data_IF_337081312481
#
_entry.id   IF_337081312481
#
_cell.length_a   1.000
_cell.length_b   1.000
_cell.length_c   1.000
_cell.angle_alpha   90.00
_cell.angle_beta   90.00
_cell.angle_gamma   90.00
#
_symmetry.space_group_name_H-M   'P 1'
#
loop_
_entity.id
_entity.type
_entity.pdbx_description
1 polymer ?
#
# COMPACT_ATOMS: atom_id res chain seq x y z
N UNK A 1 3.71 1.44 -20.78
CA UNK A 1 5.14 2.05 -20.72
C UNK A 1 5.54 2.34 -22.52
N UNK A 2 5.64 0.99 -22.81
CA UNK A 2 5.82 0.61 -24.34
C UNK A 2 4.85 1.31 -25.94
N UNK A 3 3.64 1.15 -24.89
CA UNK A 3 2.38 1.99 -25.55
C UNK A 3 2.66 3.59 -25.84
N UNK A 4 2.94 3.87 -24.73
CA UNK A 4 2.73 5.54 -24.66
C UNK A 4 4.43 6.40 -24.84
N UNK A 5 5.67 5.35 -25.01
CA UNK A 5 6.82 5.50 -25.60
C UNK A 5 6.57 5.74 -27.04
N UNK A 6 6.02 5.06 -27.35
CA UNK A 6 5.77 4.59 -29.11
C UNK A 6 4.63 5.32 -28.93
N UNK A 7 4.07 6.15 -28.94
CA UNK A 7 2.61 6.52 -28.99
C UNK A 7 2.44 7.60 -30.25
N UNK A 8 2.03 7.81 -30.71
CA UNK A 8 1.89 8.33 -32.24
C UNK A 8 1.24 9.57 -31.73
N UNK A 9 0.79 10.30 -30.40
CA UNK A 9 0.74 11.28 -29.91
C UNK A 9 2.39 11.94 -29.15
N UNK A 10 2.58 13.13 -30.03
CA UNK A 10 3.25 13.92 -29.33
C UNK A 10 3.55 14.03 -27.98
N UNK A 11 2.28 14.55 -27.33
CA UNK A 11 2.42 15.33 -26.25
C UNK A 11 2.25 13.80 -24.55
N UNK A 12 1.46 12.57 -25.34
CA UNK A 12 1.56 11.39 -24.55
C UNK A 12 3.36 10.84 -24.50
N UNK A 13 3.29 10.79 -25.44
CA UNK A 13 5.45 10.33 -26.10
C UNK A 13 6.15 11.41 -24.95
N UNK A 14 5.82 13.12 -24.96
CA UNK A 14 7.12 13.94 -24.33
C UNK A 14 6.67 13.31 -22.74
N UNK A 15 5.15 13.59 -22.26
CA UNK A 15 4.85 12.92 -20.64
C UNK A 15 5.85 11.57 -20.76
N UNK A 16 5.69 10.49 -21.04
CA UNK A 16 5.84 9.25 -20.86
C UNK A 16 7.91 9.33 -21.40
N UNK A 17 8.14 10.37 -21.87
CA UNK A 17 10.21 10.37 -21.68
C UNK A 17 10.31 11.19 -20.52
N UNK A 18 9.29 12.26 -19.74
CA UNK A 18 9.66 13.21 -18.78
C UNK A 18 9.66 12.43 -17.58
N UNK A 19 8.58 11.12 -17.83
CA UNK A 19 8.54 10.51 -16.47
C UNK A 19 9.23 9.43 -16.19
N UNK A 20 10.23 9.04 -17.57
CA UNK A 20 11.25 8.08 -17.11
C UNK A 20 12.69 8.39 -17.16
N UNK A 21 12.92 10.44 -17.60
CA UNK A 21 14.07 11.16 -16.94
C UNK A 21 13.56 11.15 -15.17
N UNK A 22 12.51 11.68 -14.75
CA UNK A 22 12.16 11.88 -13.53
C UNK A 22 12.82 10.65 -12.54
N UNK A 23 12.10 9.25 -12.89
CA UNK A 23 12.43 8.19 -11.98
C UNK A 23 13.84 7.98 -12.40
N UNK A 24 14.40 8.22 -13.44
CA UNK A 24 16.29 7.93 -13.74
C UNK A 24 16.74 8.98 -12.30
N UNK A 25 16.39 9.96 -12.71
CA UNK A 25 17.02 11.22 -11.70
C UNK A 25 16.64 11.29 -10.50
N UNK A 26 15.39 10.86 -10.14
CA UNK A 26 15.24 10.39 -8.30
C UNK A 26 15.98 8.79 -7.86
N UNK A 27 16.18 8.21 -8.68
CA UNK A 27 16.80 6.62 -8.36
C UNK A 27 18.39 7.26 -8.28
N UNK A 28 19.13 7.94 -9.22
CA UNK A 28 20.35 8.44 -9.10
C UNK A 28 20.58 9.03 -7.92
N UNK A 29 19.92 9.99 -7.37
CA UNK A 29 19.89 11.14 -6.57
C UNK A 29 19.92 10.45 -4.85
N UNK A 30 18.91 9.06 -5.35
CA UNK A 30 18.51 8.11 -3.69
C UNK A 30 19.70 7.69 -3.35
N UNK A 31 20.52 6.97 -5.09
CA UNK A 31 22.08 6.49 -4.96
C UNK A 31 23.03 7.20 -4.11
N UNK A 32 23.29 8.60 -5.08
CA UNK A 32 23.95 9.13 -4.85
C UNK A 32 23.91 9.68 -2.81
N UNK A 33 22.78 10.18 -2.40
CA UNK A 33 22.17 10.46 -1.18
C UNK A 33 22.44 8.85 -0.36
N UNK A 34 22.70 7.98 -0.77
CA UNK A 34 22.62 6.19 0.15
C UNK A 34 24.12 6.60 0.21
N UNK A 35 25.01 6.75 -1.13
CA UNK A 35 26.23 7.17 -0.88
C UNK A 35 27.63 7.66 -0.09
N UNK A 36 26.43 8.96 -0.29
CA UNK A 36 26.98 10.23 1.04
C UNK A 36 27.03 9.37 2.53
N UNK A 37 25.45 9.09 2.66
CA UNK A 37 25.58 8.54 3.97
C UNK A 37 25.99 7.72 4.23
N UNK A 38 26.55 6.60 3.46
CA UNK A 38 26.78 5.32 4.21
C UNK A 38 28.99 5.84 4.36
N UNK A 39 29.40 6.83 3.52
CA UNK A 39 30.72 7.23 3.49
C UNK A 39 31.26 8.56 4.76
N UNK A 40 29.85 8.89 5.05
CA UNK A 40 29.70 10.18 6.34
C UNK A 40 29.36 9.06 7.56
N UNK A 41 29.00 8.21 7.44
CA UNK A 41 28.28 7.07 8.30
C UNK A 41 28.87 7.28 10.03
N UNK A 42 30.10 7.42 9.75
CA UNK A 42 31.45 7.85 11.54
C UNK A 42 31.18 9.19 11.86
N UNK A 43 30.78 10.09 10.88
CA UNK A 43 30.78 11.60 11.44
C UNK A 43 28.81 11.89 11.69
N UNK A 44 28.31 10.80 11.26
CA UNK A 44 26.88 11.00 11.30
C UNK A 44 26.37 10.53 12.27
N UNK A 45 26.79 9.54 12.78
CA UNK A 45 26.61 8.71 14.09
C UNK A 45 27.34 9.09 15.42
N UNK A 46 28.28 10.06 15.04
CA UNK A 46 28.73 11.01 16.59
C UNK A 46 28.44 12.06 16.32
N UNK A 47 27.33 12.07 15.70
CA UNK A 47 26.61 13.81 15.79
C UNK A 47 25.64 13.71 16.59
N UNK A 48 25.70 15.04 17.40
CA UNK A 48 24.27 15.62 18.31
C UNK A 48 23.16 15.03 17.97
N UNK A 49 22.61 15.54 16.74
CA UNK A 49 21.16 14.62 16.27
C UNK A 49 20.93 13.37 16.36
N UNK A 50 21.91 12.40 15.94
CA UNK A 50 21.70 10.76 16.29
C UNK A 50 22.23 10.60 17.30
N UNK A 51 22.73 10.92 18.39
CA UNK A 51 22.82 11.24 19.68
C UNK A 51 21.07 10.98 20.33
N UNK A 52 20.78 12.69 19.65
CA UNK A 52 19.08 12.61 20.21
C UNK A 52 18.16 12.01 20.06
N UNK A 53 18.65 11.00 18.16
CA UNK A 53 17.56 10.09 18.15
C UNK A 53 17.63 8.98 18.58
N UNK A 54 18.64 8.32 19.18
CA UNK A 54 19.07 7.19 19.37
C UNK A 54 18.84 7.15 21.23
N UNK A 55 19.01 8.12 21.65
CA UNK A 55 18.57 8.60 23.04
C UNK A 55 16.87 8.78 23.56
N UNK A 56 15.97 8.57 22.55
CA UNK A 56 14.80 8.70 23.36
C UNK A 56 13.99 7.34 22.79
N UNK A 57 13.73 6.70 24.52
CA UNK A 57 13.05 5.81 24.37
C UNK A 57 11.43 5.99 24.12
N UNK A 58 10.92 5.22 22.77
CA UNK A 58 10.07 4.52 22.53
C UNK A 58 9.43 3.37 23.36
N UNK A 59 8.71 3.53 24.54
CA UNK A 59 8.17 2.60 24.88
C UNK A 59 7.41 1.12 23.96
N UNK A 60 7.65 -0.19 24.28
CA UNK A 60 7.28 -1.05 23.01
C UNK A 60 7.45 -2.33 23.96
N UNK A 61 6.24 -2.92 24.23
CA UNK A 61 5.69 -3.79 24.86
C UNK A 61 7.24 -5.18 24.16
N UNK A 62 8.00 -6.07 24.60
CA UNK A 62 8.21 -7.20 24.89
C UNK A 62 7.69 -8.03 23.69
N UNK A 63 6.69 -8.17 23.54
CA UNK A 63 5.86 -9.04 23.17
C UNK A 63 5.10 -8.75 21.89
N UNK A 64 5.41 -7.55 21.43
CA UNK A 64 5.39 -6.96 20.27
C UNK A 64 6.41 -7.23 19.30
N UNK A 65 7.40 -6.95 19.99
CA UNK A 65 8.90 -6.71 19.45
C UNK A 65 9.29 -8.40 18.76
N UNK A 66 8.93 -9.44 19.78
CA UNK A 66 9.28 -10.60 19.25
C UNK A 66 7.74 -11.04 18.60
N UNK A 67 6.67 -10.28 18.21
CA UNK A 67 5.74 -11.06 17.63
C UNK A 67 6.11 -10.61 16.03
N UNK A 68 6.26 -9.02 15.92
CA UNK A 68 7.30 -9.22 14.11
C UNK A 68 7.75 -9.54 13.84
N UNK A 69 8.54 -10.63 14.67
CA UNK A 69 9.44 -11.22 13.91
C UNK A 69 8.94 -12.96 14.06
N UNK A 70 8.11 -13.07 13.62
CA UNK A 70 6.66 -14.25 13.52
C UNK A 70 6.85 -14.12 12.04
N UNK A 71 7.21 -15.37 11.70
CA UNK A 71 6.69 -16.13 9.78
C UNK A 71 5.49 -16.60 9.87
N UNK A 72 5.11 -17.55 10.67
CA UNK A 72 4.09 -18.12 10.93
C UNK A 72 2.48 -17.36 11.74
N UNK A 73 1.75 -16.56 11.33
CA UNK A 73 1.11 -15.75 11.98
C UNK A 73 -0.04 -16.18 11.30
N UNK A 74 -1.47 -16.10 11.84
CA UNK A 74 -2.88 -16.27 11.04
C UNK A 74 -3.14 -15.08 10.00
N UNK A 75 -2.37 -14.04 9.89
CA UNK A 75 -2.36 -12.41 9.02
C UNK A 75 -1.96 -13.27 8.21
N UNK A 76 -0.57 -13.55 7.82
CA UNK A 76 0.12 -14.14 6.81
C UNK A 76 -0.29 -15.38 6.08
N UNK A 77 -1.35 -16.28 6.87
CA UNK A 77 -1.98 -17.26 6.03
C UNK A 77 -3.00 -16.82 5.75
N UNK A 78 -3.71 -15.70 6.05
CA UNK A 78 -4.97 -15.41 5.13
C UNK A 78 -4.54 -15.05 4.22
N UNK A 79 -3.49 -13.79 4.30
CA UNK A 79 -3.21 -13.20 2.69
C UNK A 79 -2.66 -14.35 1.96
N UNK A 80 -1.52 -14.82 2.34
CA UNK A 80 -1.32 -16.08 1.19
C UNK A 80 -1.75 -16.59 0.62
N UNK A 81 -3.24 -17.44 1.22
CA UNK A 81 -4.25 -17.66 0.82
C UNK A 81 -4.83 -16.81 0.01
N UNK A 82 -4.80 -15.22 -0.06
CA UNK A 82 -5.71 -14.68 -1.19
C UNK A 82 -4.64 -14.43 -1.80
N UNK A 83 -3.81 -14.91 -2.16
CA UNK A 83 -2.76 -14.18 -3.24
C UNK A 83 -3.00 -15.50 -3.98
N UNK A 84 -2.71 -16.68 -3.53
CA UNK A 84 -2.98 -18.46 -4.24
C UNK A 84 -4.42 -18.23 -5.14
N UNK A 85 -5.17 -17.97 -4.12
CA UNK A 85 -6.83 -18.12 -5.13
C UNK A 85 -6.85 -17.16 -6.02
N UNK A 86 -6.17 -15.77 -5.96
CA UNK A 86 -6.26 -14.78 -7.36
C UNK A 86 -5.85 -15.19 -8.15
N UNK A 87 -4.59 -15.93 -7.64
CA UNK A 87 -3.65 -16.87 -9.22
C UNK A 87 -4.42 -17.61 -9.43
N UNK A 88 -4.70 -18.55 -8.81
CA UNK A 88 -5.88 -19.50 -9.20
C UNK A 88 -7.35 -19.01 -10.00
N UNK A 89 -7.78 -18.19 -9.62
CA UNK A 89 -8.95 -17.04 -10.35
C UNK A 89 -8.39 -16.61 -11.76
N UNK A 90 -7.49 -16.05 -11.76
CA UNK A 90 -6.54 -15.55 -13.03
C UNK A 90 -6.03 -16.85 -14.08
N UNK A 91 -5.68 -17.81 -13.60
CA UNK A 91 -5.30 -18.45 -15.03
C UNK A 91 -6.43 -19.90 -15.05
N UNK A 92 -8.06 -20.10 -13.86
CA UNK A 92 -8.63 -20.70 -14.62
C UNK A 92 -9.76 -19.83 -14.68
N UNK A 93 -10.28 -19.17 -14.18
CA UNK A 93 -11.15 -18.18 -14.07
C UNK A 93 -12.34 -18.66 -15.57
N UNK A 94 -11.54 -18.17 -16.51
CA UNK A 94 -12.05 -18.39 -17.89
C UNK A 94 -12.59 -19.56 -18.16
N UNK A 95 -12.10 -20.47 -17.88
CA UNK A 95 -12.93 -22.04 -17.65
C UNK A 95 -13.84 -22.25 -16.76
N UNK A 96 -13.89 -21.53 -15.68
CA UNK A 96 -14.76 -21.58 -14.50
C UNK A 96 -16.41 -20.65 -14.91
N UNK A 97 -16.18 -19.48 -15.25
CA UNK A 97 -16.90 -18.38 -15.23
C UNK A 97 -16.67 -17.97 -16.53
N UNK A 98 -18.63 -17.52 -17.02
CA UNK A 98 -18.84 -17.19 -18.32
C UNK A 98 -17.59 -15.16 -18.23
N UNK A 99 -18.03 -14.75 -19.64
CA UNK A 99 -17.58 -13.48 -20.31
C UNK A 99 -18.16 -12.76 -19.16
N UNK A 100 -19.87 -12.85 -18.84
CA UNK A 100 -20.53 -11.55 -18.42
C UNK A 100 -20.09 -11.27 -16.65
N UNK A 101 -20.09 -12.85 -16.07
CA UNK A 101 -19.67 -13.17 -15.13
C UNK A 101 -18.42 -12.93 -14.28
N UNK A 102 -17.27 -12.96 -15.46
CA UNK A 102 -15.97 -12.41 -15.19
C UNK A 102 -15.92 -10.61 -15.11
N UNK A 103 -16.80 -10.09 -16.15
CA UNK A 103 -17.17 -8.59 -16.43
C UNK A 103 -18.03 -8.06 -15.16
N UNK A 104 -18.85 -8.80 -14.41
CA UNK A 104 -19.49 -8.42 -13.08
C UNK A 104 -18.78 -8.74 -11.64
N UNK A 105 -17.75 -9.75 -11.93
CA UNK A 105 -16.96 -9.32 -10.81
C UNK A 105 -16.14 -8.72 -10.95
N UNK A 106 -14.94 -8.62 -11.89
CA UNK A 106 -14.08 -7.64 -12.14
C UNK A 106 -13.96 -6.50 -12.68
N UNK A 107 -15.25 -5.73 -13.89
CA UNK A 107 -15.32 -5.28 -14.24
C UNK A 107 -15.37 -3.17 -13.40
N UNK A 108 -15.31 -2.75 -13.96
CA UNK A 108 -15.87 -1.18 -13.29
C UNK A 108 -17.38 -1.09 -12.80
N UNK A 109 -17.28 -1.02 -11.55
CA UNK A 109 -18.60 -1.13 -10.66
C UNK A 109 -18.67 -2.29 -10.30
N UNK A 110 -17.70 -3.25 -10.49
CA UNK A 110 -17.26 -4.77 -9.71
C UNK A 110 -17.91 -5.19 -8.37
N UNK A 111 -17.86 -6.43 -8.47
CA UNK A 111 -17.48 -7.20 -7.06
C UNK A 111 -16.59 -7.07 -6.43
N UNK A 112 -15.22 -6.99 -7.19
CA UNK A 112 -13.98 -6.83 -6.10
C UNK A 112 -13.78 -5.18 -6.01
N UNK A 113 -14.28 -4.41 -6.59
CA UNK A 113 -14.29 -2.82 -6.50
C UNK A 113 -15.21 -2.56 -4.74
N UNK A 114 -16.40 -2.96 -4.98
CA UNK A 114 -17.09 -2.96 -3.80
C UNK A 114 -16.43 -3.35 -2.78
N UNK A 115 -15.70 -4.39 -2.34
CA UNK A 115 -15.37 -5.78 -1.77
C UNK A 115 -14.16 -4.97 -1.34
N UNK A 116 -13.08 -4.27 -2.24
CA UNK A 116 -11.63 -3.26 -1.78
C UNK A 116 -12.13 -2.29 -0.65
N UNK A 117 -13.13 -1.56 -1.25
CA UNK A 117 -13.79 -0.15 -0.82
C UNK A 117 -14.56 -1.10 0.59
N UNK A 118 -14.91 -1.73 1.16
CA UNK A 118 -15.70 -2.08 2.11
C UNK A 118 -14.05 -2.55 2.90
N UNK A 119 -13.49 -2.93 2.43
CA UNK A 119 -12.35 -3.55 3.22
C UNK A 119 -11.44 -2.53 4.03
N UNK A 120 -11.16 -1.57 3.26
CA UNK A 120 -10.38 -0.45 3.02
C UNK A 120 -11.46 0.39 4.47
N UNK A 121 -12.88 0.49 3.88
CA UNK A 121 -13.43 1.02 5.13
C UNK A 121 -13.79 0.24 6.38
N UNK A 122 -13.41 -1.17 6.77
CA UNK A 122 -13.05 -1.89 7.84
C UNK A 122 -11.23 -1.05 8.52
N UNK A 123 -10.47 -1.27 7.42
CA UNK A 123 -9.23 -1.17 8.04
C UNK A 123 -9.51 0.66 8.46
N UNK A 124 -9.77 1.57 8.21
CA UNK A 124 -10.05 2.94 8.40
C UNK A 124 -11.10 2.77 9.81
N UNK A 125 -11.45 2.16 10.03
CA UNK A 125 -13.00 2.11 11.29
C UNK A 125 -11.61 1.34 12.16
N UNK A 126 -11.05 0.30 11.76
CA UNK A 126 -10.00 -0.44 12.63
C UNK A 126 -8.60 0.28 13.10
N UNK A 127 -7.83 1.66 12.51
CA UNK A 127 -7.20 2.25 12.50
C UNK A 127 -7.50 3.45 13.74
N UNK A 128 -9.23 4.13 13.58
CA UNK A 128 -9.78 5.34 14.34
C UNK A 128 -10.24 4.76 15.59
N UNK A 129 -10.39 2.90 15.59
CA UNK A 129 -10.28 2.98 17.31
C UNK A 129 -9.57 2.78 17.46
N UNK A 130 -8.23 2.29 17.40
CA UNK A 130 -6.33 2.39 18.37
C UNK A 130 -6.35 3.74 18.31
N UNK A 131 -6.24 4.47 17.38
CA UNK A 131 -6.35 5.70 17.92
C UNK A 131 -7.06 6.51 18.89
N UNK A 132 -8.68 6.18 18.94
CA UNK A 132 -9.05 6.35 20.52
C UNK A 132 -8.66 5.57 21.26
N UNK A 133 -8.04 4.67 21.62
CA UNK A 133 -8.18 3.32 22.53
C UNK A 133 -6.49 4.01 22.85
N UNK A 134 -5.63 4.32 22.11
CA UNK A 134 -4.29 5.24 22.35
C UNK A 134 -4.39 6.31 23.29
N UNK A 135 -5.24 7.68 22.81
CA UNK A 135 -5.67 8.44 22.98
C UNK A 135 -4.59 9.18 22.82
N UNK A 136 -4.78 10.98 22.96
CA UNK A 136 -4.18 12.03 22.04
C UNK A 136 -2.52 11.96 22.86
N UNK A 137 -2.38 11.50 23.94
CA UNK A 137 -0.86 11.47 24.50
C UNK A 137 0.38 10.30 23.66
N UNK A 138 -0.60 9.80 23.21
CA UNK A 138 0.29 8.61 22.45
C UNK A 138 1.02 8.99 21.25
N UNK A 139 2.51 8.68 21.11
CA UNK A 139 3.24 9.08 19.58
C UNK A 139 2.37 8.59 18.84
N UNK A 140 1.77 7.35 18.87
CA UNK A 140 1.54 6.77 17.59
C UNK A 140 -0.24 7.14 17.18
N UNK A 141 -0.90 7.93 17.88
CA UNK A 141 -2.08 8.83 17.72
C UNK A 141 -2.26 9.18 16.21
N UNK A 142 -1.34 10.46 16.39
CA UNK A 142 -1.53 11.17 14.71
C UNK A 142 -1.24 10.02 13.65
N UNK A 143 -0.37 9.30 13.48
CA UNK A 143 -0.20 8.30 12.89
C UNK A 143 -1.41 7.44 12.12
N UNK A 144 -2.38 7.06 13.51
CA UNK A 144 -3.54 5.90 13.03
C UNK A 144 -4.81 7.06 12.74
N UNK A 145 -4.96 8.12 13.09
CA UNK A 145 -5.51 9.22 12.39
C UNK A 145 -5.14 9.42 11.23
N UNK A 146 -4.04 9.45 10.72
CA UNK A 146 -3.78 9.74 9.56
C UNK A 146 -4.15 8.53 8.51
N UNK A 147 -3.93 7.42 8.70
CA UNK A 147 -4.37 5.96 8.25
C UNK A 147 -6.15 5.33 8.15
N UNK A 148 -6.54 6.17 9.70
CA UNK A 148 -8.21 5.74 9.21
C UNK A 148 -8.52 6.82 8.11
N UNK A 149 -7.80 8.31 8.06
CA UNK A 149 -8.68 9.45 6.64
C UNK A 149 -7.77 8.79 5.64
N UNK A 150 -6.90 8.53 5.48
CA UNK A 150 -5.77 7.60 4.39
C UNK A 150 -7.06 6.72 4.08
N UNK A 151 -7.45 5.57 4.55
CA UNK A 151 -8.14 4.45 3.72
C UNK A 151 -9.55 4.88 3.33
N UNK A 152 -10.30 5.69 4.53
CA UNK A 152 -11.69 6.30 3.92
C UNK A 152 -11.59 7.15 2.50
N UNK A 153 -10.48 7.87 2.48
CA UNK A 153 -10.04 8.82 1.33
C UNK A 153 -10.45 7.28 -0.10
N UNK A 154 -9.04 6.28 0.48
CA UNK A 154 -9.05 4.77 -0.51
C UNK A 154 -10.32 4.20 -1.04
N UNK A 155 -11.11 4.12 0.14
CA UNK A 155 -12.69 3.56 0.15
C UNK A 155 -13.36 4.42 -0.77
N UNK A 156 -13.30 5.99 -0.66
CA UNK A 156 -14.00 6.97 -1.37
C UNK A 156 -13.78 6.79 -3.14
N UNK A 157 -12.61 6.41 -3.23
CA UNK A 157 -11.63 6.84 -5.00
C UNK A 157 -12.16 5.58 -5.49
N UNK A 158 -12.67 4.48 -4.57
CA UNK A 158 -12.95 2.59 -5.35
C UNK A 158 -14.08 2.88 -5.69
N UNK A 159 -15.39 3.51 -4.91
CA UNK A 159 -16.52 3.82 -5.06
C UNK A 159 -16.76 5.24 -6.30
N UNK A 160 -15.83 5.80 -6.71
CA UNK A 160 -15.92 6.74 -7.25
C UNK A 160 -17.21 7.79 -6.75
N UNK A 161 -16.84 8.09 -5.13
CA UNK A 161 -17.55 9.05 -4.71
C UNK A 161 -18.10 10.26 -4.55
N UNK A 162 -16.79 10.98 -5.26
CA UNK A 162 -17.06 12.31 -5.69
C UNK A 162 -18.56 12.90 -6.77
N UNK A 163 -18.14 12.02 -7.64
CA UNK A 163 -19.61 11.63 -8.70
C UNK A 163 -20.82 11.26 -8.10
N UNK A 164 -20.86 10.51 -7.70
CA UNK A 164 -21.73 9.57 -6.92
C UNK A 164 -22.71 10.14 -5.40
N UNK A 165 -22.15 10.75 -4.79
CA UNK A 165 -22.50 12.03 -3.72
C UNK A 165 -22.54 13.37 -4.03
N UNK A 166 -21.50 13.59 -4.87
CA UNK A 166 -21.70 15.26 -4.77
C UNK A 166 -22.12 15.91 -6.13
N UNK A 167 -22.12 15.04 -7.15
CA UNK A 167 -22.89 15.02 -8.53
C UNK A 167 -21.77 15.34 -9.52
N UNK A 168 -20.63 15.59 -9.12
CA UNK A 168 -19.43 16.44 -9.87
C UNK A 168 -19.58 16.10 -11.45
N UNK A 169 -19.73 16.83 -12.12
CA UNK A 169 -19.39 16.00 -13.86
C UNK A 169 -17.55 16.39 -14.07
N UNK A 170 -17.53 15.55 -14.57
CA UNK A 170 -16.40 15.57 -15.73
C UNK A 170 -15.82 16.89 -16.09
N UNK A 171 -15.13 17.62 -15.58
CA UNK A 171 -14.55 18.64 -16.66
C UNK A 171 -14.11 18.63 -18.44
N UNK A 172 -14.52 19.47 -18.95
CA UNK A 172 -14.19 18.98 -20.65
C UNK A 172 -13.05 19.24 -20.64
N UNK A 173 -12.07 19.82 -20.38
CA UNK A 173 -10.22 19.56 -19.93
C UNK A 173 -9.82 18.42 -19.82
N UNK A 174 -10.86 17.21 -18.92
CA UNK A 174 -10.30 16.24 -18.50
C UNK A 174 -10.98 15.35 -19.57
N UNK A 175 -11.84 15.17 -19.76
CA UNK A 175 -13.00 14.43 -20.86
C UNK A 175 -11.90 13.91 -22.16
N UNK A 176 -11.31 14.59 -22.56
CA UNK A 176 -10.39 13.77 -23.73
C UNK A 176 -9.30 13.41 -23.35
N UNK A 177 -8.95 12.78 -21.78
CA UNK A 177 -8.02 12.30 -21.28
C UNK A 177 -8.51 11.15 -20.26
N UNK A 178 -9.14 11.25 -19.80
CA UNK A 178 -10.09 10.59 -18.96
C UNK A 178 -10.97 9.40 -19.44
N UNK A 179 -10.48 8.38 -19.77
CA UNK A 179 -10.81 6.99 -20.41
C UNK A 179 -12.30 5.97 -19.65
N UNK A 180 -11.98 6.65 -18.31
CA UNK A 180 -13.57 5.81 -17.71
C UNK A 180 -14.49 6.67 -17.11
N UNK A 181 -14.23 8.32 -17.25
CA UNK A 181 -15.02 9.28 -17.15
C UNK A 181 -15.39 9.39 -16.09
N UNK A 182 -14.54 8.93 -14.99
CA UNK A 182 -14.56 9.51 -13.47
C UNK A 182 -13.77 10.42 -13.10
N UNK A 183 -13.77 11.32 -12.31
CA UNK A 183 -13.33 12.51 -11.65
C UNK A 183 -12.19 12.04 -10.10
N UNK A 184 -12.33 10.57 -9.85
CA UNK A 184 -11.66 10.12 -9.04
C UNK A 184 -9.80 10.04 -9.43
N UNK A 185 -8.62 10.34 -8.73
CA UNK A 185 -7.59 10.59 -8.90
C UNK A 185 -6.99 9.24 -9.16
N UNK A 186 -7.58 8.47 -9.26
CA UNK A 186 -6.87 6.63 -9.78
C UNK A 186 -7.53 6.50 -11.25
N UNK A 187 -8.31 7.38 -11.50
CA UNK A 187 -8.44 7.21 -13.30
C UNK A 187 -7.89 8.54 -13.79
N UNK A 188 -8.24 9.82 -13.37
CA UNK A 188 -7.16 11.08 -13.88
C UNK A 188 -6.11 10.72 -14.02
N UNK A 189 -5.13 10.03 -12.99
CA UNK A 189 -3.68 10.17 -12.64
C UNK A 189 -3.48 8.52 -13.23
N UNK A 190 -4.12 7.87 -13.65
CA UNK A 190 -4.18 6.48 -13.35
C UNK A 190 -2.87 5.61 -13.35
N UNK A 191 -2.54 5.85 -14.58
CA UNK A 191 -1.00 5.76 -14.64
C UNK A 191 0.31 6.18 -13.40
N UNK A 192 0.40 7.27 -13.40
CA UNK A 192 1.14 7.72 -11.83
C UNK A 192 0.74 7.46 -10.56
N UNK A 193 -1.12 7.28 -10.35
CA UNK A 193 -1.32 6.75 -9.46
C UNK A 193 -1.27 5.39 -9.17
N UNK A 194 -1.45 4.46 -9.60
CA UNK A 194 -0.99 3.31 -9.98
C UNK A 194 0.39 3.13 -9.40
N UNK A 195 1.33 3.37 -10.18
CA UNK A 195 3.09 3.23 -10.12
C UNK A 195 3.39 3.98 -8.67
N UNK A 196 2.99 4.95 -8.40
CA UNK A 196 2.98 5.76 -6.69
C UNK A 196 2.35 5.05 -5.86
N UNK A 197 1.16 4.27 -5.95
CA UNK A 197 0.72 2.94 -5.09
C UNK A 197 1.65 1.65 -4.84
N UNK A 198 1.80 0.93 -5.98
CA UNK A 198 2.40 0.02 -6.00
C UNK A 198 4.07 0.39 -5.21
N UNK A 199 4.73 1.72 -5.87
CA UNK A 199 5.81 2.12 -4.86
C UNK A 199 5.40 1.75 -2.97
N UNK A 200 4.78 2.48 -3.29
CA UNK A 200 4.45 2.69 -1.22
C UNK A 200 4.10 1.28 -0.77
N UNK A 201 3.40 1.05 -1.47
CA UNK A 201 2.92 -0.71 -1.37
C UNK A 201 4.23 -1.23 -1.09
N UNK A 202 4.80 -1.58 -1.90
CA UNK A 202 5.97 -2.22 -1.37
C UNK A 202 7.16 -1.59 -0.69
N UNK A 203 7.38 -0.14 -0.68
CA UNK A 203 8.03 0.16 0.25
C UNK A 203 7.85 -0.11 1.97
N UNK A 204 6.51 -0.50 1.93
CA UNK A 204 5.55 -0.46 3.53
C UNK A 204 5.83 -1.89 3.63
N UNK A 205 5.77 -2.96 2.53
CA UNK A 205 5.69 -4.09 2.53
C UNK A 205 7.27 -4.89 2.60
N UNK A 206 8.06 -4.12 1.81
CA UNK A 206 9.50 -4.69 2.49
C UNK A 206 10.42 -3.81 3.14
N UNK A 207 10.84 -2.37 2.30
CA UNK A 207 11.32 -1.59 3.40
C UNK A 207 11.31 -1.48 4.74
N UNK A 208 10.13 -1.06 5.18
CA UNK A 208 9.88 -0.62 6.52
C UNK A 208 10.34 -1.73 7.70
N UNK A 209 9.71 -3.57 7.37
CA UNK A 209 9.60 -4.36 7.95
C UNK A 209 11.34 -4.32 8.09
N UNK A 210 12.09 -4.32 6.94
CA UNK A 210 13.82 -4.71 6.77
C UNK A 210 14.23 -3.30 7.50
N UNK A 211 13.69 -2.00 7.26
CA UNK A 211 14.60 -0.88 8.40
C UNK A 211 14.19 -1.32 9.70
N UNK A 212 13.29 -1.48 10.00
CA UNK A 212 12.76 -1.75 10.99
C UNK A 212 13.83 -3.07 11.91
N UNK A 213 13.78 -3.90 11.44
CA UNK A 213 14.73 -5.15 12.11
C UNK A 213 16.16 -4.57 11.75
N UNK A 214 16.83 -4.65 11.13
CA UNK A 214 18.19 -4.18 10.61
C UNK A 214 18.90 -2.81 10.69
N UNK A 215 18.31 -1.67 10.69
CA UNK A 215 18.63 -0.66 10.74
C UNK A 215 18.06 0.27 12.11
N UNK A 216 18.98 0.85 13.05
CA UNK A 216 18.38 1.06 14.10
C UNK A 216 18.27 2.75 14.40
N UNK A 217 18.32 3.31 13.35
CA UNK A 217 17.80 4.64 13.19
C UNK A 217 17.01 5.22 13.02
N UNK A 218 16.24 3.85 11.63
CA UNK A 218 15.22 3.88 11.17
C UNK A 218 13.78 3.41 12.01
N UNK A 219 14.80 2.40 12.66
CA UNK A 219 13.37 1.75 13.46
C UNK A 219 13.04 3.05 14.64
N UNK A 220 14.08 3.52 15.31
CA UNK A 220 13.68 4.49 16.07
C UNK A 220 12.82 5.70 15.35
N UNK A 221 12.98 6.18 14.29
CA UNK A 221 12.01 7.10 13.47
C UNK A 221 10.97 6.51 13.09
N UNK A 222 10.65 5.25 12.83
CA UNK A 222 9.61 4.50 12.43
C UNK A 222 8.59 4.48 13.89
N UNK A 223 9.23 4.49 14.88
CA UNK A 223 8.54 4.10 16.20
C UNK A 223 8.45 5.33 16.99
N UNK A 224 9.11 6.59 16.50
CA UNK A 224 8.28 7.73 16.48
C UNK A 224 7.49 8.55 16.14
N UNK A 225 7.12 8.01 15.05
CA UNK A 225 6.32 8.63 14.37
C UNK A 225 5.10 7.59 14.18
N UNK A 226 5.58 6.31 14.25
CA UNK A 226 4.29 5.33 14.69
C UNK A 226 3.88 4.39 13.87
N UNK A 227 4.68 4.08 12.62
CA UNK A 227 3.93 3.41 11.20
C UNK A 227 3.63 2.51 12.01
N UNK A 228 2.60 1.69 11.75
CA UNK A 228 2.37 0.33 11.66
C UNK A 228 4.08 -0.38 10.61
N UNK A 229 4.37 -1.62 11.49
CA UNK A 229 4.95 -2.67 11.13
C UNK A 229 4.55 -3.89 10.80
N UNK A 230 3.90 -4.73 9.47
CA UNK A 230 3.73 -6.00 9.63
C UNK A 230 4.94 -7.07 10.61
N UNK A 231 3.80 -8.52 10.51
CA UNK A 231 5.12 -9.29 11.09
C UNK A 231 5.69 -9.82 10.15
N UNK A 232 6.77 -10.09 10.22
CA UNK A 232 7.68 -10.76 8.97
C UNK A 232 6.98 -11.72 8.13
N UNK A 233 6.08 -12.31 8.40
CA UNK A 233 5.38 -13.73 7.62
C UNK A 233 4.51 -12.50 6.69
N UNK A 234 3.30 -11.75 7.76
CA UNK A 234 2.40 -10.74 6.82
C UNK A 234 3.36 -10.09 5.63
N UNK A 235 4.57 -9.32 6.25
CA UNK A 235 5.35 -8.03 5.50
C UNK A 235 5.92 -9.55 4.03
N UNK A 236 6.51 -10.78 4.04
CA UNK A 236 5.86 -11.25 2.81
C UNK A 236 5.19 -11.42 2.10
N UNK A 237 4.02 -12.29 2.63
CA UNK A 237 2.66 -12.12 1.85
C UNK A 237 2.37 -10.83 0.94
N UNK A 238 2.51 -9.68 1.59
CA UNK A 238 2.23 -8.42 1.31
C UNK A 238 3.37 -8.65 0.20
N UNK A 239 4.90 -8.25 0.17
CA UNK A 239 5.75 -8.69 -1.55
C UNK A 239 4.74 -9.21 -2.31
N UNK A 240 4.46 -10.35 -2.23
CA UNK A 240 4.06 -11.38 -3.06
C UNK A 240 2.73 -10.96 -3.61
N UNK A 241 1.90 -10.25 -2.72
CA UNK A 241 0.90 -9.59 -3.41
C UNK A 241 1.29 -8.38 -3.92
N UNK A 242 2.21 -7.86 -3.59
CA UNK A 242 2.77 -6.27 -4.07
C UNK A 242 3.65 -6.91 -6.04
N UNK A 243 3.99 -8.10 -6.29
CA UNK A 243 4.77 -8.31 -6.97
C UNK A 243 3.36 -9.06 -8.05
N UNK A 244 2.30 -8.86 -7.74
CA UNK A 244 1.42 -9.12 -8.59
C UNK A 244 1.03 -7.78 -9.82
N UNK A 245 1.92 -7.89 -10.25
CA UNK A 245 1.75 -6.77 -11.49
C UNK A 245 1.67 -7.09 -12.56
N UNK A 246 0.76 -6.64 -14.27
CA UNK A 246 0.96 -7.05 -15.44
C UNK A 246 1.95 -7.24 -15.79
N UNK A 247 3.33 -6.90 -16.24
CA UNK A 247 4.18 -7.36 -16.81
C UNK A 247 5.00 -8.48 -15.96
N UNK A 248 4.34 -8.85 -14.95
CA UNK A 248 5.26 -10.05 -14.32
C UNK A 248 4.33 -11.77 -14.44
N UNK A 249 2.67 -10.98 -13.97
CA UNK A 249 1.57 -12.36 -14.40
C UNK A 249 1.65 -12.72 -15.91
N UNK A 250 1.61 -11.50 -16.60
CA UNK A 250 1.72 -11.77 -18.38
C UNK A 250 2.82 -12.68 -18.79
N UNK A 251 3.67 -12.60 -18.19
CA UNK A 251 4.39 -13.33 -18.81
C UNK A 251 4.62 -15.13 -18.25
N UNK A 252 3.76 -15.68 -17.91
CA UNK A 252 3.23 -16.75 -16.98
C UNK A 252 1.85 -17.07 -17.40
N UNK A 253 1.05 -16.48 -17.46
CA UNK A 253 -0.11 -16.61 -17.91
C UNK A 253 -0.90 -15.76 -18.63
N UNK A 254 -1.70 -15.78 -20.20
CA UNK A 254 -1.81 -14.94 -20.57
C UNK A 254 -2.97 -14.25 -20.43
N UNK A 255 -2.82 -12.75 -21.04
CA UNK A 255 -3.52 -11.92 -20.78
C UNK A 255 -5.20 -12.39 -21.30
N UNK A 256 -6.38 -12.38 -20.19
CA UNK A 256 -7.54 -12.49 -20.06
C UNK A 256 -8.42 -11.07 -20.60
N UNK A 257 -8.59 -10.47 -21.74
CA UNK A 257 -9.27 -9.03 -22.06
C UNK A 257 -10.25 -8.52 -21.24
N UNK A 258 -11.04 -9.45 -20.53
CA UNK A 258 -11.97 -9.12 -19.66
C UNK A 258 -11.69 -9.60 -18.41
N UNK A 259 -10.19 -9.41 -17.81
CA UNK A 259 -10.06 -9.86 -16.43
C UNK A 259 -9.27 -8.64 -16.10
N UNK A 260 -9.46 -7.31 -15.12
CA UNK A 260 -8.64 -6.21 -14.91
C UNK A 260 -7.85 -6.74 -13.27
N UNK A 261 -6.51 -6.73 -13.84
CA UNK A 261 -5.44 -7.02 -12.85
C UNK A 261 -5.25 -6.10 -11.42
N UNK A 262 -5.46 -4.95 -11.94
CA UNK A 262 -5.30 -4.10 -11.06
C UNK A 262 -6.07 -4.19 -9.73
N UNK A 263 -7.90 -4.28 -10.12
CA UNK A 263 -8.53 -4.86 -8.97
C UNK A 263 -8.35 -5.78 -8.00
N UNK A 264 -7.83 -7.05 -8.84
CA UNK A 264 -7.02 -7.89 -7.66
C UNK A 264 -5.99 -7.89 -7.13
N UNK A 265 -5.45 -7.10 -7.58
CA UNK A 265 -3.90 -6.09 -6.56
C UNK A 265 -4.58 -5.74 -6.40
N UNK A 266 -5.42 -4.35 -5.81
CA UNK A 266 -6.08 -3.29 -5.13
C UNK A 266 -6.86 -3.98 -3.90
N UNK A 267 -7.84 -4.90 -4.27
CA UNK A 267 -8.21 -6.37 -3.35
C UNK A 267 -7.24 -6.11 -2.22
N UNK A 268 -6.19 -7.59 -2.99
CA UNK A 268 -4.89 -7.52 -2.21
C UNK A 268 -3.95 -6.97 -1.23
N UNK A 269 -4.01 -5.65 -1.87
CA UNK A 269 -3.76 -4.40 -0.87
C UNK A 269 -4.30 -4.09 -0.01
N UNK A 270 -5.93 -4.37 -0.27
CA UNK A 270 -7.07 -3.53 0.91
C UNK A 270 -6.54 -4.88 2.10
N UNK A 271 -6.78 -5.78 1.71
CA UNK A 271 -7.04 -7.12 2.46
C UNK A 271 -5.24 -7.21 3.53
N UNK A 272 -4.38 -6.77 2.78
CA UNK A 272 -2.73 -6.67 3.20
C UNK A 272 -3.06 -5.46 4.79
N UNK A 273 -3.64 -4.22 4.15
CA UNK A 273 -3.86 -3.06 5.13
C UNK A 273 -4.62 -3.35 6.09
N UNK A 274 -5.53 -4.31 6.05
CA UNK A 274 -6.55 -4.43 6.96
C UNK A 274 -6.16 -5.68 7.95
N UNK A 275 -5.28 -6.81 7.37
CA UNK A 275 -4.48 -7.52 8.27
C UNK A 275 -3.48 -6.97 9.23
N UNK A 276 -3.09 -5.65 8.11
CA UNK A 276 -1.77 -5.20 9.35
C UNK A 276 -2.75 -4.18 9.98
N UNK A 277 -3.58 -3.81 10.23
CA UNK A 277 -4.36 -3.12 11.15
C UNK A 277 -4.74 -3.99 11.99
N UNK A 278 -5.13 -5.11 12.21
CA UNK A 278 -5.51 -6.35 12.72
C UNK A 278 -4.27 -6.81 13.56
N UNK A 279 -3.47 -7.06 13.14
CA UNK A 279 -1.75 -7.21 14.08
C UNK A 279 -1.75 -6.32 14.91
N UNK A 280 -1.65 -4.84 14.38
CA UNK A 280 -1.49 -3.30 15.40
C UNK A 280 -3.26 -3.45 16.14
N UNK A 281 -3.98 -3.81 15.97
CA UNK A 281 -5.00 -3.64 16.89
C UNK A 281 -5.01 -5.02 18.37
N UNK A 282 -4.41 -5.63 17.70
CA UNK A 282 -4.13 -7.01 18.89
C UNK A 282 -3.05 -6.50 19.90
N UNK A 283 -2.09 -5.85 19.83
CA UNK A 283 -1.31 -5.35 20.67
C UNK A 283 -1.62 -4.37 21.60
N UNK A 284 -2.41 -3.32 20.50
CA UNK A 284 -2.96 -2.42 21.90
C UNK A 284 -4.21 -2.54 23.14
N UNK A 285 -4.75 -3.90 22.40
CA UNK A 285 -5.22 -4.30 23.05
C UNK A 285 -5.06 -5.15 24.73
N UNK A 286 -3.92 -6.11 23.83
CA UNK A 286 -3.38 -6.73 25.18
C UNK A 286 -2.53 -5.76 25.86
N UNK A 287 -2.02 -4.43 26.09
CA UNK A 287 -1.08 -3.32 26.37
C UNK A 287 -1.90 -2.62 27.21
N UNK A 288 -3.31 -2.78 27.23
CA UNK A 288 -4.21 -2.33 27.79
C UNK A 288 -4.42 -3.29 28.87
N UNK A 289 -4.72 -4.13 28.69
CA UNK A 289 -4.68 -5.65 29.79
C UNK A 289 -3.97 -5.35 30.85
N UNK A 290 -2.61 -5.62 30.53
CA UNK A 290 -0.86 -5.56 31.40
C UNK A 290 -1.23 -3.75 32.00
N UNK A 291 -1.92 -3.05 31.73
CA UNK A 291 -1.84 -1.74 32.64
C UNK A 291 -3.17 -1.61 33.52
N UNK A 292 -4.14 -2.83 33.55
CA UNK A 292 -5.26 -2.83 34.63
C UNK A 292 -5.36 -3.40 35.07
N UNK A 293 -4.47 -4.69 34.97
CA UNK A 293 -4.34 -6.38 35.82
C UNK A 293 -3.43 -6.32 36.33
#
# INVERSE_FOLDING_TARGET
MDHSLTSEVELTRKVAYGEVAAVRIFLSAAVVITLVAALSWPRIASSAPYRRNMGVKVPIPATYATYLRRVSTSTAIILFTAVILTLLYIRFGALVFTRGQLWWINGEDGILESISAMILLVAAGISALVAYRIGRGHPRFGMHIFLAILFFLMCGEEISWGQRIFGLETPEGLRAVNVQGEINLHNNFGYIADHLFILCFLIWAALVPLSYHFVPPLRQMILRIGLPVPSAGLAIAMVMAGMMLDPVIYQVIPPLKTLRLAEARETLAAIAFLLLMWEVKKYFADAQWEREN
#
